data_IF_139089247728
#
_entry.id   IF_139089247728
#
_cell.length_a   1.000
_cell.length_b   1.000
_cell.length_c   1.000
_cell.angle_alpha   90.00
_cell.angle_beta   90.00
_cell.angle_gamma   90.00
#
_symmetry.space_group_name_H-M   'P 1'
#
loop_
_entity.id
_entity.type
_entity.pdbx_description
1 polymer ?
#
# COMPACT_ATOMS: atom_id res chain seq x y z
N UNK A 1 -30.61 -3.77 -11.30
CA UNK A 1 -29.48 -3.70 -12.63
C UNK A 1 -29.76 -4.76 -13.34
N UNK A 2 -30.21 -4.98 -14.69
CA UNK A 2 -30.73 -5.63 -15.49
C UNK A 2 -29.13 -6.31 -15.50
N UNK A 3 -29.19 -7.70 -16.12
CA UNK A 3 -28.35 -8.91 -16.59
C UNK A 3 -27.50 -8.26 -17.21
N UNK A 4 -27.74 -8.09 -18.50
CA UNK A 4 -26.91 -7.25 -19.53
C UNK A 4 -25.56 -6.15 -18.76
N UNK A 5 -26.61 -5.69 -18.37
CA UNK A 5 -25.78 -4.23 -17.20
C UNK A 5 -24.60 -4.74 -16.46
N UNK A 6 -24.84 -6.13 -15.53
CA UNK A 6 -24.24 -6.72 -14.92
C UNK A 6 -22.83 -7.50 -15.46
N UNK A 7 -23.13 -8.31 -17.11
CA UNK A 7 -21.77 -8.66 -17.70
C UNK A 7 -21.10 -8.00 -18.26
N UNK A 8 -21.53 -6.67 -18.60
CA UNK A 8 -21.15 -5.41 -18.63
C UNK A 8 -20.01 -4.48 -17.98
N UNK A 9 -20.66 -4.94 -16.56
CA UNK A 9 -19.98 -4.38 -15.48
C UNK A 9 -18.80 -4.85 -15.47
N UNK A 10 -19.19 -6.66 -14.60
CA UNK A 10 -18.04 -7.80 -14.81
C UNK A 10 -17.04 -7.33 -15.65
N UNK A 11 -17.18 -7.42 -17.04
CA UNK A 11 -16.24 -7.20 -18.44
C UNK A 11 -15.03 -6.70 -17.48
N UNK A 12 -15.76 -5.16 -17.51
CA UNK A 12 -14.86 -4.06 -17.67
C UNK A 12 -14.37 -3.67 -16.12
N UNK A 13 -14.42 -4.43 -15.00
CA UNK A 13 -14.27 -5.05 -14.00
C UNK A 13 -13.10 -5.86 -13.85
N UNK A 14 -13.00 -7.16 -14.42
CA UNK A 14 -12.14 -8.13 -14.96
C UNK A 14 -11.03 -7.42 -15.80
N UNK A 15 -11.03 -6.24 -16.49
CA UNK A 15 -10.17 -5.74 -17.40
C UNK A 15 -9.34 -4.96 -16.06
N UNK A 16 -10.15 -3.90 -15.48
CA UNK A 16 -9.58 -3.34 -14.83
C UNK A 16 -8.75 -3.80 -13.45
N UNK A 17 -9.16 -4.86 -13.17
CA UNK A 17 -8.24 -5.78 -12.09
C UNK A 17 -7.16 -6.65 -12.43
N UNK A 18 -7.03 -6.56 -13.55
CA UNK A 18 -6.25 -7.41 -14.39
C UNK A 18 -4.69 -7.59 -14.01
N UNK A 19 -4.07 -6.20 -13.51
CA UNK A 19 -2.61 -6.17 -13.06
C UNK A 19 -2.62 -6.77 -11.52
N UNK A 20 -3.80 -6.41 -10.72
CA UNK A 20 -3.96 -6.72 -9.57
C UNK A 20 -4.21 -8.48 -9.23
N UNK A 21 -4.65 -8.82 -10.26
CA UNK A 21 -4.75 -9.75 -10.43
C UNK A 21 -3.63 -11.21 -10.52
N UNK A 22 -2.74 -10.60 -11.34
CA UNK A 22 -1.54 -10.75 -11.49
C UNK A 22 -0.46 -10.69 -10.20
N UNK A 23 -0.57 -9.61 -9.59
CA UNK A 23 0.19 -9.13 -8.35
C UNK A 23 -0.61 -9.94 -6.64
N UNK A 24 -1.75 -10.67 -6.99
CA UNK A 24 -2.33 -11.49 -6.36
C UNK A 24 -1.55 -13.21 -6.38
N UNK A 25 -1.19 -13.50 -7.59
CA UNK A 25 -0.27 -15.15 -7.48
C UNK A 25 0.52 -14.79 -7.45
N UNK A 26 1.80 -13.44 -6.91
CA UNK A 26 2.76 -13.61 -6.36
C UNK A 26 2.39 -13.40 -4.92
N UNK A 27 4.02 -14.65 -4.66
CA UNK A 27 3.83 -14.48 -2.91
C UNK A 27 4.12 -12.66 -2.55
N UNK A 28 3.16 -12.26 -1.46
CA UNK A 28 3.68 -11.39 -1.04
C UNK A 28 5.16 -11.20 -0.10
N UNK A 29 6.01 -10.31 -0.29
CA UNK A 29 7.78 -10.14 0.04
C UNK A 29 7.48 -9.95 1.30
N UNK A 30 6.42 -9.32 2.04
CA UNK A 30 7.11 -9.05 3.41
C UNK A 30 5.56 -8.50 4.15
N UNK A 31 5.49 -8.58 5.22
CA UNK A 31 3.94 -8.19 5.67
C UNK A 31 4.97 -6.46 6.73
N UNK A 32 5.70 -6.39 6.24
CA UNK A 32 6.42 -5.13 7.36
C UNK A 32 7.17 -4.47 5.31
N UNK A 33 5.65 -3.95 4.78
CA UNK A 33 6.73 -3.15 3.40
C UNK A 33 7.02 -1.78 3.53
N UNK A 34 6.43 -1.06 4.65
CA UNK A 34 7.06 0.28 4.96
C UNK A 34 8.23 0.11 5.07
N UNK A 35 8.83 -0.54 6.34
CA UNK A 35 10.61 -0.66 6.52
C UNK A 35 11.00 -1.06 5.62
N UNK A 36 11.01 -2.67 4.94
CA UNK A 36 11.47 -3.04 4.22
C UNK A 36 11.79 -1.94 2.86
N UNK A 37 10.71 -1.37 2.44
CA UNK A 37 11.22 -0.68 1.51
C UNK A 37 12.21 0.72 1.95
N UNK A 38 11.99 1.29 3.32
CA UNK A 38 12.87 2.51 4.19
C UNK A 38 14.17 1.81 3.79
N UNK A 39 14.43 0.88 4.30
CA UNK A 39 15.82 0.13 4.65
C UNK A 39 16.25 -0.02 3.31
N UNK A 40 15.31 -0.64 2.17
CA UNK A 40 15.84 -0.94 0.95
C UNK A 40 16.53 0.61 -0.27
N UNK A 41 15.64 1.49 0.77
CA UNK A 41 16.14 2.87 0.25
C UNK A 41 17.01 3.52 0.73
N UNK A 42 17.76 3.28 1.87
CA UNK A 42 18.28 3.64 2.83
C UNK A 42 18.27 5.00 3.29
N UNK A 43 16.45 4.95 3.48
CA UNK A 43 16.01 6.13 4.37
C UNK A 43 15.87 6.39 5.71
N UNK A 44 16.85 7.22 6.42
CA UNK A 44 17.07 7.08 8.23
C UNK A 44 14.96 7.51 8.37
N UNK A 45 14.17 7.14 9.48
CA UNK A 45 13.48 7.02 9.91
C UNK A 45 13.18 8.60 10.58
N UNK A 46 14.83 9.46 10.89
CA UNK A 46 14.22 10.70 11.34
C UNK A 46 14.39 11.44 9.88
N UNK A 47 14.58 11.59 8.73
CA UNK A 47 14.41 12.04 7.35
C UNK A 47 12.75 11.93 7.22
N UNK A 48 12.08 10.12 7.25
CA UNK A 48 10.73 10.56 7.01
C UNK A 48 10.16 11.03 7.61
N UNK A 49 10.38 11.31 9.18
CA UNK A 49 9.74 12.24 10.12
C UNK A 49 9.46 13.56 9.88
N UNK A 50 11.12 14.02 9.57
CA UNK A 50 10.69 15.05 8.69
C UNK A 50 10.06 15.80 8.15
N UNK A 51 9.94 14.98 6.74
CA UNK A 51 9.46 15.25 5.45
C UNK A 51 7.55 14.91 5.42
N UNK A 52 7.33 13.44 6.82
CA UNK A 52 5.75 13.71 7.36
C UNK A 52 5.31 14.82 8.15
N UNK A 53 5.90 15.48 8.80
CA UNK A 53 6.21 16.28 9.80
C UNK A 53 5.61 15.90 11.15
N UNK A 54 6.15 14.94 11.16
CA UNK A 54 6.30 13.80 12.69
C UNK A 54 7.33 13.26 13.50
N UNK A 55 7.29 13.08 14.84
CA UNK A 55 8.78 12.37 15.09
C UNK A 55 9.00 11.35 15.06
N UNK A 56 10.04 10.76 15.11
CA UNK A 56 10.60 9.33 14.49
C UNK A 56 9.74 8.17 15.27
N UNK A 57 9.23 8.64 16.72
CA UNK A 57 8.12 7.45 17.51
C UNK A 57 7.24 7.38 16.43
N UNK A 58 6.92 8.30 16.36
CA UNK A 58 5.88 8.33 15.42
C UNK A 58 5.53 7.63 13.59
N UNK A 59 6.29 7.44 12.99
CA UNK A 59 6.83 6.38 12.01
C UNK A 59 7.06 5.06 12.80
N UNK A 60 7.92 4.84 13.74
CA UNK A 60 8.22 3.76 14.28
C UNK A 60 6.71 2.61 14.42
N UNK A 61 5.44 3.37 15.07
CA UNK A 61 4.34 3.33 15.57
C UNK A 61 3.93 2.85 14.44
N UNK A 62 3.88 3.61 13.36
CA UNK A 62 3.16 3.48 11.94
C UNK A 62 3.53 1.87 11.69
N UNK A 63 4.84 1.90 11.41
CA UNK A 63 5.34 0.62 10.60
C UNK A 63 4.89 -0.37 11.67
N UNK A 64 4.77 -0.62 12.94
CA UNK A 64 4.30 -1.86 13.34
C UNK A 64 2.73 -1.92 13.49
N UNK A 65 2.12 -0.73 13.23
CA UNK A 65 0.76 -0.59 13.19
C UNK A 65 0.37 -1.32 11.57
N UNK A 66 1.29 -1.69 10.83
CA UNK A 66 1.32 -2.37 9.40
C UNK A 66 1.33 -3.84 9.36
N UNK A 67 2.22 -4.52 10.44
CA UNK A 67 2.65 -5.17 10.79
C UNK A 67 1.30 -5.85 11.42
N UNK A 68 0.62 -5.46 12.01
CA UNK A 68 -0.75 -5.64 12.88
C UNK A 68 -2.00 -5.91 12.45
N UNK A 69 -1.78 -5.29 10.76
CA UNK A 69 -2.88 -4.91 10.06
C UNK A 69 -3.74 -3.46 10.51
N UNK A 70 -3.20 -2.48 11.46
CA UNK A 70 -4.14 -1.78 11.91
C UNK A 70 -3.57 -0.20 11.13
N UNK A 71 -3.05 0.04 10.31
CA UNK A 71 -2.41 1.31 9.99
C UNK A 71 -3.70 1.45 8.67
N UNK A 72 -4.17 2.79 8.64
CA UNK A 72 -5.17 3.47 7.75
C UNK A 72 -4.12 3.06 5.75
N UNK A 73 -5.35 3.30 5.11
CA UNK A 73 -4.39 3.30 3.92
C UNK A 73 -3.65 4.79 3.40
N UNK A 74 -4.67 5.75 4.00
CA UNK A 74 -3.71 7.01 4.14
C UNK A 74 -2.57 7.72 4.76
N UNK A 75 -2.09 6.64 6.28
CA UNK A 75 -1.46 6.86 6.52
C UNK A 75 -0.22 5.52 5.87
N UNK A 76 -0.41 4.96 5.18
CA UNK A 76 0.66 3.76 4.10
C UNK A 76 0.77 4.74 3.11
N UNK A 77 0.02 5.75 2.33
CA UNK A 77 0.24 6.34 1.22
C UNK A 77 0.78 7.37 1.99
N UNK A 78 0.83 8.19 2.92
CA UNK A 78 1.61 9.52 3.74
C UNK A 78 3.33 9.01 3.50
N UNK A 79 3.34 7.74 4.38
CA UNK A 79 4.82 7.75 4.54
C UNK A 79 5.26 6.94 2.88
N UNK A 80 4.67 6.25 2.17
CA UNK A 80 5.09 5.82 0.57
C UNK A 80 5.83 7.33 0.05
N UNK A 81 4.43 8.42 0.17
CA UNK A 81 5.03 9.73 -0.37
C UNK A 81 6.34 10.11 0.42
N UNK A 82 6.82 9.99 1.90
CA UNK A 82 7.49 10.43 2.22
C UNK A 82 8.82 9.83 1.79
N UNK A 83 8.34 8.79 0.93
CA UNK A 83 10.16 7.84 0.57
C UNK A 83 10.29 7.90 -0.98
N UNK A 84 9.06 9.40 -1.07
CA UNK A 84 9.34 8.85 -2.35
C UNK A 84 8.88 7.89 -3.66
N UNK A 85 7.98 7.05 -2.44
CA UNK A 85 7.16 6.15 -3.77
C UNK A 85 5.36 6.49 -3.54
N UNK A 86 5.32 5.21 -4.59
CA UNK A 86 3.92 5.95 -4.63
C UNK A 86 3.19 4.42 -4.00
N UNK A 87 1.89 4.56 -2.98
CA UNK A 87 1.13 3.44 -2.33
C UNK A 87 0.16 3.46 -3.41
N UNK A 88 0.00 1.75 -3.90
CA UNK A 88 -1.17 1.02 -4.84
C UNK A 88 -1.94 0.01 -3.85
N UNK A 89 -3.09 0.16 -4.19
CA UNK A 89 -3.67 -1.12 -3.81
C UNK A 89 -4.94 -1.81 -4.19
N UNK A 90 -5.65 -2.60 -4.24
CA UNK A 90 -6.70 -3.30 -5.26
C UNK A 90 -6.91 -4.17 -4.17
N UNK A 91 -8.65 -4.40 -4.97
CA UNK A 91 -9.44 -6.12 -4.67
C UNK A 91 -9.67 -6.93 -5.69
N UNK A 92 -9.16 -7.69 -5.46
CA UNK A 92 -9.10 -9.22 -6.80
C UNK A 92 -10.15 -9.71 -6.46
N UNK A 93 -11.30 -9.26 -7.06
CA UNK A 93 -12.44 -10.61 -7.39
C UNK A 93 -12.31 -11.96 -7.50
#
# INVERSE_FOLDING_TARGET
MRERERKMARGKLDLEMKPFRWAAREKHPTDELLRTVRHGLGIPVKEIAGRMGVNASQVFQLEKREVVHTATVLSLARMAKAMGCRFIYGIVP
#
